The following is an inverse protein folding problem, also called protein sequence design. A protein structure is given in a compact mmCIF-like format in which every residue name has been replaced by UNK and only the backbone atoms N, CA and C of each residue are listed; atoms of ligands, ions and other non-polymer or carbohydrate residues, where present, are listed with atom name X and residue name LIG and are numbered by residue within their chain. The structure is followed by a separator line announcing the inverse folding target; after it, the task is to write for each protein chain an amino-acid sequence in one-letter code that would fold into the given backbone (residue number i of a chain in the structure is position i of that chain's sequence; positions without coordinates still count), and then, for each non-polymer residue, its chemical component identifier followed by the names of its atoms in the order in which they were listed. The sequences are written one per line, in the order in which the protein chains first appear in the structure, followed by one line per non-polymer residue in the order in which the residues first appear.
data_IF_330796531223
#
_entry.id   IF_330796531223
#
_cell.length_a   1.000
_cell.length_b   1.000
_cell.length_c   1.000
_cell.angle_alpha   90.00
_cell.angle_beta   90.00
_cell.angle_gamma   90.00
#
_symmetry.space_group_name_H-M   'P 1'
#
loop_
_entity.id
_entity.type
_entity.pdbx_description
1 polymer ?
#
# COMPACT_ATOMS: atom_id res chain seq x y z
N UNK A 1 40.89 -24.64 -8.71
CA UNK A 1 40.04 -23.30 -8.41
C UNK A 1 38.46 -23.72 -8.73
N UNK A 2 38.01 -24.09 -7.61
CA UNK A 2 38.45 -22.85 -5.94
C UNK A 2 37.25 -22.68 -6.11
N UNK A 3 35.92 -22.74 -5.54
CA UNK A 3 34.64 -22.19 -5.57
C UNK A 3 35.12 -20.90 -4.07
N UNK A 4 36.17 -20.98 -3.42
CA UNK A 4 36.13 -20.14 -2.73
C UNK A 4 36.28 -18.58 -2.81
N UNK A 5 36.93 -18.58 -4.54
CA UNK A 5 37.65 -17.41 -4.51
C UNK A 5 36.32 -16.45 -5.58
N UNK A 6 35.60 -17.64 -5.96
CA UNK A 6 34.10 -16.74 -6.35
C UNK A 6 33.08 -16.33 -5.46
N UNK A 7 33.45 -16.39 -4.39
CA UNK A 7 32.08 -16.45 -3.39
C UNK A 7 32.55 -15.22 -2.69
N UNK A 8 34.71 -15.13 -2.79
CA UNK A 8 35.03 -13.86 -2.34
C UNK A 8 34.73 -12.06 -2.86
N UNK A 9 34.42 -12.35 -4.40
CA UNK A 9 34.49 -11.67 -5.45
C UNK A 9 32.78 -11.17 -5.50
N UNK A 10 31.84 -12.50 -5.10
CA UNK A 10 30.40 -11.98 -4.67
C UNK A 10 29.76 -11.00 -3.52
N UNK A 11 31.01 -10.84 -2.51
CA UNK A 11 30.40 -10.57 -1.63
C UNK A 11 30.91 -9.17 -1.84
N UNK A 12 32.57 -8.86 -2.12
CA UNK A 12 32.78 -7.56 -2.28
C UNK A 12 31.92 -7.00 -3.31
N UNK A 13 31.55 -7.25 -4.52
CA UNK A 13 30.72 -6.71 -4.97
C UNK A 13 29.56 -6.42 -4.88
N UNK A 14 28.98 -7.22 -3.64
CA UNK A 14 27.87 -7.06 -2.95
C UNK A 14 27.80 -5.67 -2.03
N UNK A 15 29.28 -5.61 -1.17
CA UNK A 15 29.34 -4.46 -0.21
C UNK A 15 29.55 -2.94 -1.40
N UNK A 16 29.82 -3.95 -2.38
CA UNK A 16 30.35 -2.21 -3.43
C UNK A 16 29.06 -1.45 -3.79
N UNK A 17 27.58 -1.83 -3.41
CA UNK A 17 26.29 -1.39 -3.83
C UNK A 17 25.77 -0.59 -2.38
N UNK A 18 26.30 -0.74 -1.57
CA UNK A 18 26.30 0.01 -0.05
C UNK A 18 27.09 1.43 0.11
N UNK A 19 27.61 1.46 -1.12
CA UNK A 19 28.44 2.73 -1.82
C UNK A 19 27.71 3.48 -2.79
N UNK A 20 26.98 3.43 -2.99
CA UNK A 20 26.16 3.87 -4.60
C UNK A 20 24.81 4.83 -3.94
N UNK A 21 25.07 5.82 -4.13
CA UNK A 21 23.21 6.52 -3.63
C UNK A 21 22.32 6.54 -4.68
N UNK A 22 22.66 5.68 -5.70
CA UNK A 22 21.35 5.31 -6.40
C UNK A 22 20.73 4.51 -5.51
N UNK A 23 21.43 2.97 -4.77
CA UNK A 23 21.17 2.26 -4.45
C UNK A 23 19.93 2.82 -3.44
N UNK A 24 20.26 3.50 -2.10
CA UNK A 24 19.54 4.03 -1.48
C UNK A 24 17.81 4.64 -2.06
N UNK A 25 18.34 5.82 -2.82
CA UNK A 25 17.09 6.23 -3.34
C UNK A 25 16.00 5.41 -3.98
N UNK A 26 16.57 4.22 -4.41
CA UNK A 26 15.54 2.99 -5.19
C UNK A 26 15.09 2.18 -3.85
N UNK A 27 15.86 2.31 -3.19
CA UNK A 27 15.51 1.34 -1.97
C UNK A 27 14.06 2.06 -1.11
N UNK A 28 14.45 3.23 -1.18
CA UNK A 28 13.11 4.38 -0.34
C UNK A 28 12.12 4.14 -1.16
N UNK A 29 12.64 4.77 -2.28
CA UNK A 29 11.31 4.45 -3.25
C UNK A 29 10.36 3.21 -3.32
N UNK A 30 11.13 2.22 -3.35
CA UNK A 30 10.47 0.93 -3.59
C UNK A 30 9.81 0.66 -2.24
N UNK A 31 10.52 0.63 -1.09
CA UNK A 31 9.91 0.47 0.15
C UNK A 31 8.60 1.46 0.42
N UNK A 32 8.99 2.46 0.20
CA UNK A 32 7.48 3.78 0.10
C UNK A 32 6.63 3.35 -0.93
N UNK A 33 6.80 3.30 -1.67
CA UNK A 33 5.90 2.47 -2.78
C UNK A 33 5.31 1.09 -2.32
N UNK A 34 5.53 0.20 -1.78
CA UNK A 34 5.09 -1.67 -1.79
C UNK A 34 4.52 -0.95 -0.04
N UNK A 35 4.90 0.09 0.39
CA UNK A 35 4.07 0.60 1.93
C UNK A 35 3.00 1.40 1.32
N UNK A 36 2.59 2.32 0.66
CA UNK A 36 1.85 3.31 0.05
C UNK A 36 0.70 2.18 -0.71
N UNK A 37 1.41 1.39 -1.41
CA UNK A 37 0.50 0.07 -2.09
C UNK A 37 -0.20 -0.86 -0.65
N UNK A 38 0.14 -0.85 0.37
CA UNK A 38 -0.85 -1.62 1.34
C UNK A 38 -1.60 -0.88 1.99
N UNK A 39 -0.86 0.00 2.13
CA UNK A 39 -1.95 1.55 2.88
C UNK A 39 -3.19 1.49 1.74
N UNK A 40 -3.18 1.41 0.83
CA UNK A 40 -4.14 1.69 -0.34
C UNK A 40 -4.88 0.74 -0.25
N UNK A 41 -4.69 -0.73 -0.19
CA UNK A 41 -5.65 -2.10 -0.16
C UNK A 41 -6.40 -1.95 1.33
N UNK A 42 -5.67 -1.51 2.36
CA UNK A 42 -6.82 -1.45 3.77
C UNK A 42 -7.20 -0.72 3.34
N UNK A 43 -6.69 1.30 2.84
CA UNK A 43 -8.09 2.06 3.05
C UNK A 43 -9.38 1.57 2.36
N UNK A 44 -9.32 1.06 1.06
CA UNK A 44 -10.60 0.44 0.31
C UNK A 44 -11.11 0.01 0.73
N UNK A 45 -10.75 -1.37 1.47
CA UNK A 45 -11.58 -2.43 2.24
C UNK A 45 -12.13 -1.30 3.58
N UNK A 46 -11.48 -0.69 4.40
CA UNK A 46 -11.97 -0.37 5.38
C UNK A 46 -13.15 0.80 4.72
N UNK A 47 -13.08 1.74 3.65
CA UNK A 47 -14.15 2.49 3.09
C UNK A 47 -15.30 1.68 3.11
N UNK A 48 -14.63 0.34 2.52
CA UNK A 48 -16.15 -0.57 1.96
C UNK A 48 -16.80 -0.54 2.98
N UNK A 49 -16.17 -1.03 4.37
CA UNK A 49 -17.15 -1.42 5.84
C UNK A 49 -17.86 -0.36 5.83
N UNK A 50 -17.24 0.73 5.75
CA UNK A 50 -17.97 2.14 6.51
C UNK A 50 -19.00 2.63 5.89
N UNK A 51 -18.97 2.37 4.92
CA UNK A 51 -20.48 2.42 3.94
C UNK A 51 -20.95 1.28 3.99
N UNK A 52 -20.88 0.51 4.52
CA UNK A 52 -22.03 -0.78 5.23
C UNK A 52 -22.41 -1.54 4.20
N UNK A 53 -20.95 -1.74 3.17
CA UNK A 53 -20.69 -2.98 2.43
C UNK A 53 -20.83 -4.34 3.13
N UNK A 54 -21.74 -5.08 2.58
CA UNK A 54 -21.68 -6.65 3.17
C UNK A 54 -19.94 -6.99 2.90
N UNK A 55 -19.81 -7.94 3.63
CA UNK A 55 -18.03 -8.58 3.51
C UNK A 55 -17.95 -8.93 2.14
N UNK A 56 -19.06 -9.68 1.61
CA UNK A 56 -19.31 -10.43 0.34
C UNK A 56 -18.71 -9.06 -0.75
N UNK A 57 -19.83 -7.93 -0.31
CA UNK A 57 -19.34 -6.63 -1.33
C UNK A 57 -17.98 -6.10 -1.40
N UNK A 58 -17.34 -6.29 -0.29
CA UNK A 58 -15.68 -6.17 -0.43
C UNK A 58 -15.01 -7.00 -0.90
N UNK A 59 -15.41 -8.49 -0.91
CA UNK A 59 -14.34 -9.06 -1.65
C UNK A 59 -14.56 -9.41 -3.23
N UNK A 60 -16.00 -8.19 -3.96
CA UNK A 60 -15.81 -8.10 -5.39
C UNK A 60 -14.93 -6.81 -5.53
N UNK A 61 -14.71 -5.81 -4.95
CA UNK A 61 -13.69 -4.77 -4.98
C UNK A 61 -12.30 -5.41 -4.85
N UNK A 62 -11.79 -6.27 -4.44
CA UNK A 62 -10.41 -6.91 -4.30
C UNK A 62 -10.72 -7.96 -5.25
N UNK A 63 -11.37 -8.48 -6.48
CA UNK A 63 -11.68 -8.69 -7.39
C UNK A 63 -11.15 -8.20 -8.65
N UNK A 64 -11.95 -6.95 -8.61
CA UNK A 64 -11.55 -5.80 -9.33
C UNK A 64 -10.02 -4.90 -9.42
N UNK A 65 -10.10 -4.92 -7.94
CA UNK A 65 -8.27 -4.29 -8.18
C UNK A 65 -7.16 -5.70 -8.70
N UNK A 66 -7.44 -6.87 -8.39
CA UNK A 66 -6.76 -8.07 -8.93
C UNK A 66 -6.69 -7.75 -10.32
N UNK A 67 -8.27 -7.92 -10.96
CA UNK A 67 -8.18 -7.57 -12.75
C UNK A 67 -7.01 -6.22 -12.82
N UNK A 68 -7.74 -4.82 -12.16
CA UNK A 68 -6.89 -4.02 -12.78
C UNK A 68 -5.09 -4.63 -12.54
N UNK A 69 -4.61 -5.30 -11.47
CA UNK A 69 -3.42 -5.38 -11.29
C UNK A 69 -2.48 -6.39 -12.90
N UNK A 70 -3.83 -7.13 -13.37
CA UNK A 70 -3.18 -7.60 -14.35
C UNK A 70 -3.45 -6.99 -15.97
N UNK A 71 -4.12 -6.30 -15.48
CA UNK A 71 -4.10 -5.36 -17.41
C UNK A 71 -3.14 -3.97 -17.02
N UNK A 72 -2.57 -3.71 -15.46
CA UNK A 72 -1.72 -2.75 -15.20
C UNK A 72 0.03 -3.57 -16.03
N UNK A 73 -0.12 -4.97 -15.54
CA UNK A 73 1.25 -5.25 -15.71
C UNK A 73 1.20 -5.69 -16.67
N UNK A 74 0.26 -6.25 -17.72
CA UNK A 74 0.25 -6.82 -19.35
C UNK A 74 0.22 -5.27 -19.96
N UNK A 75 -0.72 -4.36 -20.13
CA UNK A 75 -1.12 -3.66 -20.84
C UNK A 75 -0.26 -2.53 -20.69
N UNK A 76 0.18 -2.11 -19.70
CA UNK A 76 0.75 -0.78 -19.46
C UNK A 76 2.18 -0.67 -19.24
N UNK A 77 2.27 -1.91 -18.82
CA UNK A 77 4.17 -2.75 -19.15
C UNK A 77 4.38 -2.89 -20.17
N UNK A 78 3.85 -3.43 -21.21
CA UNK A 78 3.94 -3.46 -22.40
C UNK A 78 3.86 -1.97 -23.36
N UNK A 79 2.91 -1.01 -22.80
CA UNK A 79 3.12 -0.28 -23.72
C UNK A 79 4.28 1.04 -23.15
N UNK A 80 4.49 0.75 -21.66
CA UNK A 80 5.98 1.54 -21.11
C UNK A 80 7.18 1.11 -21.65
N UNK A 81 7.05 -0.09 -22.15
CA UNK A 81 8.53 -0.90 -23.15
C UNK A 81 8.63 0.31 -24.13
N UNK A 82 7.87 0.53 -25.36
CA UNK A 82 7.52 1.23 -26.33
C UNK A 82 7.95 2.89 -25.99
N UNK A 83 8.58 3.24 -24.75
CA UNK A 83 8.58 4.55 -24.73
C UNK A 83 9.68 4.48 -23.85
N UNK A 84 10.98 3.60 -24.10
CA UNK A 84 11.93 3.89 -22.85
C UNK A 84 12.87 5.06 -22.60
N UNK A 85 12.30 5.95 -22.64
CA UNK A 85 13.05 7.29 -22.47
C UNK A 85 12.74 8.24 -20.87
N UNK A 86 11.31 7.92 -20.60
CA UNK A 86 10.12 8.26 -19.75
C UNK A 86 10.37 7.54 -18.52
N UNK A 87 10.79 6.10 -18.31
CA UNK A 87 10.59 5.26 -17.28
C UNK A 87 10.28 5.90 -16.25
N UNK A 88 11.71 6.66 -15.71
CA UNK A 88 11.28 7.33 -14.62
C UNK A 88 10.75 8.54 -13.97
N UNK A 89 10.38 9.43 -15.12
CA UNK A 89 9.57 10.28 -15.44
C UNK A 89 8.23 9.74 -14.45
N UNK A 90 7.73 8.76 -15.66
CA UNK A 90 6.19 7.41 -15.49
C UNK A 90 5.98 6.85 -14.04
N UNK A 91 7.11 6.42 -13.31
CA UNK A 91 7.44 6.01 -12.35
C UNK A 91 7.04 7.17 -11.00
N UNK A 92 7.61 8.09 -11.07
CA UNK A 92 7.37 9.46 -10.17
C UNK A 92 5.48 9.72 -10.48
N UNK A 93 5.26 9.85 -11.69
CA UNK A 93 4.11 10.29 -12.19
C UNK A 93 3.11 9.38 -11.91
N UNK A 94 3.25 7.71 -11.65
CA UNK A 94 2.00 6.92 -11.52
C UNK A 94 1.71 7.18 -9.58
N UNK A 95 2.88 7.68 -9.18
CA UNK A 95 2.91 8.02 -7.55
C UNK A 95 2.40 9.17 -7.19
N UNK A 96 2.14 10.21 -8.16
CA UNK A 96 1.30 11.63 -8.04
C UNK A 96 0.19 11.10 -8.47
N UNK A 97 0.14 10.19 -9.74
CA UNK A 97 -2.19 9.99 -9.89
C UNK A 97 -2.58 9.45 -8.88
N UNK A 98 -1.32 8.44 -8.17
CA UNK A 98 -2.47 7.10 -7.35
C UNK A 98 -2.59 8.07 -5.90
N UNK A 99 -2.05 8.83 -5.69
CA UNK A 99 -1.78 10.30 -4.54
C UNK A 99 -2.94 11.38 -4.81
N UNK A 100 -2.95 11.60 -5.90
CA UNK A 100 -4.70 12.44 -6.32
C UNK A 100 -5.80 11.73 -6.41
N UNK A 101 -5.55 10.05 -6.52
CA UNK A 101 -7.00 9.98 -6.57
C UNK A 101 -7.15 9.18 -5.07
N UNK A 102 -6.30 9.17 -4.66
CA UNK A 102 -6.83 8.84 -2.77
C UNK A 102 -6.84 10.12 -2.51
N UNK A 103 -6.62 11.09 -2.69
CA UNK A 103 -7.49 12.71 -2.29
C UNK A 103 -8.44 12.64 -3.02
N UNK A 104 -9.04 12.42 -3.69
CA UNK A 104 -10.61 12.41 -4.48
C UNK A 104 -11.60 11.08 -3.94
N UNK A 105 -10.75 10.27 -3.28
CA UNK A 105 -11.76 8.79 -2.57
C UNK A 105 -12.88 10.03 -1.50
N UNK A 106 -12.21 10.28 -0.54
CA UNK A 106 -13.49 10.69 0.57
C UNK A 106 -14.50 12.02 -0.01
N UNK A 107 -13.98 12.18 -1.48
CA UNK A 107 -15.84 12.63 -1.82
C UNK A 107 -16.62 12.16 -3.24
N UNK A 108 -16.09 10.96 -3.09
CA UNK A 108 -16.92 9.59 -3.86
C UNK A 108 -17.79 9.41 -2.67
N UNK A 109 -19.00 9.03 -3.56
CA UNK A 109 -20.44 9.05 -2.42
C UNK A 109 -21.41 7.63 -2.94
N UNK A 110 -20.64 7.11 -4.36
CA UNK A 110 -21.64 6.19 -5.38
C UNK A 110 -20.51 4.91 -5.04
N UNK A 111 -21.00 3.48 -4.95
CA UNK A 111 -20.27 2.21 -5.00
C UNK A 111 -19.58 1.96 -6.51
N UNK A 112 -20.35 2.68 -7.53
CA UNK A 112 -19.66 2.61 -8.71
C UNK A 112 -18.64 3.48 -8.80
N UNK A 113 -18.47 4.55 -8.44
CA UNK A 113 -17.21 5.49 -8.19
C UNK A 113 -15.95 4.83 -8.00
N UNK A 114 -16.64 4.17 -6.66
CA UNK A 114 -15.31 3.38 -5.89
C UNK A 114 -14.43 2.52 -6.75
N UNK A 115 -15.68 1.46 -7.31
CA UNK A 115 -15.12 0.57 -7.66
C UNK A 115 -14.64 0.76 -8.76
N UNK A 116 -14.80 1.84 -9.79
CA UNK A 116 -14.28 2.49 -10.76
C UNK A 116 -12.36 3.04 -10.58
N UNK A 117 -12.70 3.86 -9.56
CA UNK A 117 -11.38 3.98 -9.02
C UNK A 117 -10.33 2.87 -8.16
N UNK A 118 -10.91 1.89 -7.69
CA UNK A 118 -9.82 1.06 -7.47
C UNK A 118 -9.52 -0.01 -8.33
N UNK A 119 -10.11 -0.25 -9.82
CA UNK A 119 -9.80 -1.00 -11.02
C UNK A 119 -8.60 0.33 -11.37
N UNK A 120 -8.86 1.75 -11.64
CA UNK A 120 -7.75 2.73 -12.00
C UNK A 120 -6.40 2.50 -11.16
N UNK A 121 -6.76 2.52 -9.88
CA UNK A 121 -5.50 2.24 -8.81
C UNK A 121 -4.88 1.00 -8.73
N UNK A 122 -5.58 -0.06 -8.97
CA UNK A 122 -4.84 -1.55 -9.29
C UNK A 122 -4.62 -1.77 -10.48
N UNK A 123 -4.64 -0.79 -11.51
CA UNK A 123 -3.86 -0.48 -13.11
C UNK A 123 -2.65 -0.07 -12.72
N UNK A 124 -3.08 1.27 -12.50
CA UNK A 124 -1.57 2.00 -11.60
C UNK A 124 -0.48 1.01 -10.93
N UNK A 125 -0.98 0.65 -10.00
CA UNK A 125 0.02 -0.10 -8.92
C UNK A 125 0.39 -1.56 -9.39
N UNK A 126 -0.25 -2.17 -10.42
CA UNK A 126 0.09 -3.34 -11.62
C UNK A 126 1.30 -2.86 -12.36
N UNK A 127 1.27 -1.57 -12.93
CA UNK A 127 2.09 -0.98 -13.69
C UNK A 127 3.72 -0.82 -12.57
N UNK A 128 3.42 0.08 -11.68
CA UNK A 128 4.84 -0.10 -10.58
C UNK A 128 5.60 -0.91 -10.13
N UNK A 129 4.41 -1.70 -9.73
CA UNK A 129 5.12 -3.40 -9.53
C UNK A 129 5.78 -4.67 -10.97
N UNK A 130 5.30 -4.08 -12.00
CA UNK A 130 6.51 -4.50 -12.74
C UNK A 130 7.93 -3.38 -12.94
N UNK A 131 7.65 -1.75 -13.24
CA UNK A 131 8.69 -1.07 -13.96
C UNK A 131 9.78 -0.86 -12.56
N UNK A 132 9.57 -1.29 -11.12
CA UNK A 132 10.45 -1.08 -10.43
C UNK A 132 11.44 -2.03 -10.44
N UNK A 133 11.51 -3.37 -10.75
CA UNK A 133 12.25 -4.32 -10.86
C UNK A 133 13.06 -4.03 -12.30
N UNK A 134 12.44 -3.45 -13.53
CA UNK A 134 13.38 -2.93 -14.60
C UNK A 134 14.20 -1.75 -14.50
N UNK A 135 13.74 -0.95 -13.32
CA UNK A 135 14.53 -0.11 -12.82
C UNK A 135 15.42 -0.51 -12.00
N UNK A 136 15.20 -1.04 -11.10
CA UNK A 136 16.64 -2.03 -10.30
C UNK A 136 17.60 -2.62 -11.53
N UNK A 137 17.05 -3.43 -12.05
CA UNK A 137 17.67 -4.00 -13.27
C UNK A 137 18.45 -3.24 -14.30
N UNK A 138 18.25 -1.87 -14.79
CA UNK A 138 18.71 -0.95 -15.35
C UNK A 138 20.00 -0.18 -14.47
N UNK A 139 20.11 0.26 -13.03
CA UNK A 139 20.59 1.00 -12.15
C UNK A 139 21.79 -0.11 -11.42
N UNK A 140 21.41 -1.33 -10.78
CA UNK A 140 21.95 -2.19 -10.31
C UNK A 140 22.81 -3.38 -10.83
N UNK A 141 22.12 -3.33 -12.17
CA UNK A 141 22.35 -4.83 -12.90
C UNK A 141 21.70 -6.15 -12.48
N UNK A 142 21.44 -7.12 -13.73
CA UNK A 142 20.23 -8.05 -12.90
C UNK A 142 20.99 -8.87 -12.10
N UNK A 143 22.48 -9.58 -12.13
CA UNK A 143 22.98 -9.87 -10.64
C UNK A 143 23.04 -9.35 -9.75
N UNK A 144 22.48 -8.36 -9.24
CA UNK A 144 22.75 -7.87 -7.78
C UNK A 144 21.46 -7.14 -7.66
N UNK A 145 20.02 -7.87 -8.29
CA UNK A 145 18.72 -6.94 -8.59
C UNK A 145 17.87 -8.48 -7.18
N UNK A 146 18.50 -9.14 -7.72
CA UNK A 146 17.60 -10.72 -6.28
C UNK A 146 18.12 -10.14 -4.47
N UNK A 147 19.49 -9.46 -4.62
CA UNK A 147 19.80 -9.44 -3.11
C UNK A 147 19.33 -7.97 -3.05
N UNK A 148 18.96 -7.04 -3.72
CA UNK A 148 18.33 -5.52 -3.65
C UNK A 148 16.65 -5.94 -3.39
N UNK A 149 16.55 -6.71 -3.98
CA UNK A 149 14.84 -7.39 -3.35
C UNK A 149 14.67 -7.75 -2.13
N UNK A 150 15.68 -9.02 -1.94
CA UNK A 150 15.42 -9.35 -0.58
C UNK A 150 16.01 -8.35 0.56
N UNK A 151 16.85 -7.10 0.35
CA UNK A 151 17.13 -6.05 1.47
C UNK A 151 15.86 -4.92 1.52
N UNK A 152 15.29 -5.00 0.05
CA UNK A 152 14.32 -4.01 0.20
C UNK A 152 12.82 -4.69 0.99
N UNK A 153 12.77 -6.17 1.25
CA UNK A 153 11.55 -6.95 1.34
C UNK A 153 11.85 -7.01 3.28
N UNK A 154 13.39 -7.16 3.63
CA UNK A 154 13.85 -7.41 5.17
C UNK A 154 13.63 -5.43 5.66
N UNK A 155 13.68 -4.65 5.05
CA UNK A 155 13.16 -3.02 5.41
C UNK A 155 11.84 -3.31 5.70
N UNK A 156 11.11 -3.33 4.45
CA UNK A 156 9.93 -3.23 4.47
C UNK A 156 8.95 -3.90 5.52
N UNK A 157 9.72 -5.03 5.77
CA UNK A 157 8.64 -5.80 6.79
C UNK A 157 8.47 -5.36 7.98
N UNK A 158 9.72 -4.71 8.81
CA UNK A 158 9.47 -3.94 10.05
C UNK A 158 8.23 -2.60 9.61
N UNK A 159 8.52 -2.37 8.69
CA UNK A 159 7.33 -0.90 8.19
C UNK A 159 5.76 -1.16 8.38
N UNK A 160 5.95 -2.45 8.13
CA UNK A 160 4.48 -3.30 8.00
C UNK A 160 4.18 -3.63 9.21
N UNK A 161 4.67 -4.46 10.13
CA UNK A 161 4.79 -4.26 11.40
C UNK A 161 4.33 -3.48 12.82
N UNK A 162 4.70 -2.20 12.49
CA UNK A 162 4.14 -1.42 12.68
C UNK A 162 3.41 -0.63 12.50
N UNK A 163 2.86 -0.81 11.27
CA UNK A 163 1.71 -0.07 10.85
C UNK A 163 0.72 -0.43 12.09
N UNK A 164 0.11 -1.56 12.20
CA UNK A 164 -0.95 -1.79 13.11
C UNK A 164 -0.75 -2.24 14.94
N UNK A 165 0.81 -1.98 14.75
CA UNK A 165 1.32 -1.89 16.35
C UNK A 165 0.49 -0.19 16.43
N UNK A 166 0.64 0.93 15.73
CA UNK A 166 0.23 2.25 15.84
C UNK A 166 -1.11 2.45 15.81
N UNK A 167 -1.94 1.58 14.87
CA UNK A 167 -3.30 1.79 15.27
C UNK A 167 -3.93 0.80 16.41
N UNK A 168 -3.38 -0.15 17.30
CA UNK A 168 -3.29 -0.83 18.05
C UNK A 168 -3.03 0.32 19.67
N UNK A 169 -2.21 1.05 19.44
CA UNK A 169 -1.92 1.95 20.79
C UNK A 169 -2.94 3.23 20.25
N UNK A 170 -3.06 3.62 19.11
CA UNK A 170 -3.98 4.67 19.30
C UNK A 170 -5.88 4.31 19.64
N UNK A 171 -5.97 3.00 19.10
CA UNK A 171 -7.23 2.75 19.79
C UNK A 171 -7.34 2.72 21.07
N UNK A 172 -6.30 2.07 21.76
CA UNK A 172 -5.97 1.86 23.22
C UNK A 172 -5.86 3.48 23.97
N UNK A 173 -5.28 4.43 23.46
CA UNK A 173 -5.30 6.13 23.77
C UNK A 173 -7.11 6.32 23.92
N UNK A 174 -7.54 6.03 22.34
CA UNK A 174 -8.24 6.48 22.31
C UNK A 174 -9.87 5.96 23.53
N UNK A 175 -9.97 5.08 24.00
CA UNK A 175 -10.75 4.37 24.77
C UNK A 175 -10.18 4.67 26.03
N UNK A 176 -8.77 4.81 26.46
CA UNK A 176 -8.62 5.31 27.54
C UNK A 176 -9.20 6.97 27.69
N UNK A 177 -9.16 7.44 27.03
CA UNK A 177 -9.40 8.95 26.90
C UNK A 177 -11.32 9.10 27.07
N UNK A 178 -12.12 8.21 26.43
CA UNK A 178 -13.03 7.72 26.58
C UNK A 178 -13.51 8.00 28.62
N UNK A 179 -13.04 6.57 28.73
CA UNK A 179 -12.63 6.56 30.31
C UNK A 179 -12.01 7.24 31.14
N UNK A 180 -11.69 8.20 31.02
CA UNK A 180 -11.02 9.38 31.60
C UNK A 180 -11.89 10.79 31.23
N UNK A 181 -12.86 10.59 30.29
CA UNK A 181 -13.97 11.86 29.72
C UNK A 181 -15.32 11.73 31.02
N UNK A 182 -15.46 10.77 31.70
CA UNK A 182 -16.19 10.65 32.57
C UNK A 182 -15.91 10.98 33.96
N UNK A 183 -15.34 12.31 33.67
CA UNK A 183 -15.27 13.59 34.87
C UNK A 183 -16.57 14.42 34.66
N UNK A 184 -17.56 14.84 35.88
CA UNK A 184 -18.53 15.01 35.34
C UNK A 184 -19.09 16.81 35.57
N UNK A 185 -18.47 17.04 34.50
CA UNK A 185 -19.15 18.61 34.21
C UNK A 185 -18.89 19.23 33.14
N UNK A 186 -20.05 19.94 32.02
CA UNK A 186 -20.91 20.89 31.68
C UNK A 186 -19.67 21.15 30.27
N UNK A 187 -20.25 21.57 28.72
CA UNK A 187 -21.53 21.38 28.47
C UNK A 187 -21.16 21.50 27.26
N UNK A 188 -21.84 20.65 26.29
CA UNK A 188 -22.97 20.55 24.91
C UNK A 188 -22.02 21.37 23.97
N UNK A 189 -21.59 20.69 23.08
CA UNK A 189 -22.44 20.44 21.58
C UNK A 189 -22.11 19.12 21.42
N UNK A 190 -23.34 17.84 20.62
CA UNK A 190 -23.06 17.05 19.60
C UNK A 190 -23.94 17.35 18.68
N UNK A 191 -23.97 16.03 17.32
CA UNK A 191 -24.16 14.63 17.34
C UNK A 191 -23.18 14.56 16.33
N UNK A 192 -22.79 13.49 16.01
CA UNK A 192 -23.74 11.88 15.55
C UNK A 192 -22.49 10.65 15.28
N UNK A 193 -22.34 9.96 16.30
CA UNK A 193 -22.22 8.21 15.68
C UNK A 193 -23.00 7.32 16.64
N UNK A 194 -24.17 7.72 16.39
CA UNK A 194 -25.13 6.60 17.43
C UNK A 194 -24.93 5.22 16.96
N UNK A 195 -24.27 4.63 17.95
CA UNK A 195 -24.90 3.18 18.37
C UNK A 195 -26.41 3.16 19.13
N UNK A 196 -26.92 2.05 19.15
CA UNK A 196 -26.16 0.73 20.54
C UNK A 196 -26.70 -0.49 19.47
N UNK A 197 -26.09 -1.52 20.95
CA UNK A 197 -25.91 -2.70 20.42
C UNK A 197 -27.13 -3.20 21.27
N UNK A 198 -27.52 -5.12 21.00
CA UNK A 198 -27.97 -5.60 21.74
C UNK A 198 -29.38 -5.51 22.80
N UNK A 199 -30.12 -6.20 22.49
CA UNK A 199 -30.86 -7.20 23.83
C UNK A 199 -31.92 -8.32 23.77
N UNK A 200 -31.70 -8.98 23.82
CA UNK A 200 -32.75 -10.38 23.84
C UNK A 200 -34.03 -9.77 24.45
N UNK A 201 -35.26 -10.88 23.92
CA UNK A 201 -36.27 -10.97 24.17
C UNK A 201 -37.29 -10.26 24.63
N UNK A 202 -38.69 -10.24 24.76
CA UNK A 202 -39.97 -9.60 25.00
C UNK A 202 -40.24 -9.23 23.92
N UNK A 203 -41.07 -9.82 23.19
CA UNK A 203 -42.28 -10.27 23.42
C UNK A 203 -42.82 -11.74 22.39
N UNK A 204 -43.19 -12.93 22.63
CA UNK A 204 -43.79 -13.78 23.24
C UNK A 204 -45.56 -13.58 23.34
N UNK A 205 -45.98 -13.77 22.24
CA UNK A 205 -47.58 -13.65 21.49
C UNK A 205 -47.48 -14.43 20.34
#
# INVERSE_FOLDING_TARGET
MDSTQEDGCSMIRVALMFGMPAFYVLLIAIVLGDYASTEFLKTIVDYGIDKGLDRDAAGRLLSFISVGHLVGRVGVAILADMIPTYRSALYGLSFVISNACFFALPHMYTLSSVAALSVILGIIQGYVACIKYVLVAEHLGIARTPVFCGIAGAAYTPLTLLSPFITGVAQELEAREELHGFVPGNTATSPVRSAPPNLREIIKD
#
